data_IF_868981470937
#
_entry.id   IF_868981470937
#
_cell.length_a   1.000
_cell.length_b   1.000
_cell.length_c   1.000
_cell.angle_alpha   90.00
_cell.angle_beta   90.00
_cell.angle_gamma   90.00
#
_symmetry.space_group_name_H-M   'P 1'
#
loop_
_entity.id
_entity.type
_entity.pdbx_description
1 polymer ?
#
# COMPACT_ATOMS: atom_id res chain seq x y z
N UNK A 1 21.08 -18.80 -11.33
CA UNK A 1 21.21 -17.36 -11.49
C UNK A 1 19.63 -16.09 -10.59
N UNK A 2 20.17 -15.16 -10.29
CA UNK A 2 18.23 -14.82 -10.08
C UNK A 2 18.09 -13.15 -10.32
N UNK A 3 17.32 -12.94 -10.95
CA UNK A 3 16.90 -11.31 -11.30
C UNK A 3 16.39 -10.67 -10.26
N UNK A 4 16.58 -9.38 -9.53
CA UNK A 4 16.53 -8.21 -8.55
C UNK A 4 15.30 -7.74 -9.32
N UNK A 5 14.19 -7.85 -8.23
CA UNK A 5 13.29 -6.60 -8.60
C UNK A 5 13.53 -5.35 -7.58
N UNK A 6 13.22 -4.02 -8.13
CA UNK A 6 13.78 -3.05 -7.33
C UNK A 6 12.99 -1.98 -7.78
N UNK A 7 11.59 -1.95 -7.43
CA UNK A 7 10.33 -0.81 -8.51
C UNK A 7 9.93 -0.36 -7.53
N UNK A 8 9.27 0.86 -7.34
CA UNK A 8 8.56 1.16 -6.43
C UNK A 8 6.97 1.70 -7.16
N UNK A 9 6.25 1.97 -6.14
CA UNK A 9 4.63 2.86 -6.42
C UNK A 9 4.68 3.63 -5.26
N UNK A 10 5.07 5.15 -6.00
CA UNK A 10 4.43 6.63 -5.10
C UNK A 10 3.17 6.83 -4.85
N UNK A 11 2.75 6.91 -3.99
CA UNK A 11 1.98 6.99 -3.21
C UNK A 11 1.21 8.46 -2.84
N UNK A 12 0.39 8.48 -3.27
CA UNK A 12 -0.18 10.19 -2.91
C UNK A 12 -0.41 10.25 -1.50
N UNK A 13 0.21 11.47 -0.93
CA UNK A 13 0.35 11.39 0.78
C UNK A 13 -0.74 11.62 1.40
N UNK A 14 -1.46 12.49 0.73
CA UNK A 14 -3.13 12.94 1.09
C UNK A 14 -4.07 11.55 1.52
N UNK A 15 -3.84 10.47 0.91
CA UNK A 15 -4.61 9.48 1.19
C UNK A 15 -4.05 8.60 2.15
N UNK A 16 -3.20 8.55 2.49
CA UNK A 16 -2.56 7.80 3.83
C UNK A 16 -3.31 8.46 5.17
N UNK A 17 -4.32 7.34 5.76
CA UNK A 17 -5.53 7.30 6.83
C UNK A 17 -4.80 7.18 7.95
N UNK A 18 -5.21 6.79 9.28
CA UNK A 18 -5.61 6.26 10.25
C UNK A 18 -6.47 4.78 9.40
N UNK A 19 -6.29 3.52 9.77
CA UNK A 19 -7.60 2.47 9.60
C UNK A 19 -8.53 2.73 10.40
N UNK A 20 -10.03 2.96 9.96
CA UNK A 20 -11.37 2.95 10.16
C UNK A 20 -11.86 1.82 10.78
N UNK A 21 -12.89 1.69 11.73
CA UNK A 21 -13.56 0.08 12.08
C UNK A 21 -13.69 -0.60 10.69
N UNK A 22 -14.58 0.47 10.23
CA UNK A 22 -15.24 -0.16 8.36
C UNK A 22 -14.16 -0.62 7.37
N UNK A 23 -12.88 0.06 7.50
CA UNK A 23 -11.42 -0.72 6.21
C UNK A 23 -11.13 -1.74 7.01
N UNK A 24 -10.83 -1.86 8.41
CA UNK A 24 -10.03 -2.72 9.07
C UNK A 24 -11.70 -4.59 9.06
N UNK A 25 -12.81 -4.19 8.92
CA UNK A 25 -13.62 -4.92 8.80
C UNK A 25 -13.97 -5.61 7.20
N UNK A 26 -13.59 -4.90 6.22
CA UNK A 26 -13.32 -5.12 4.95
C UNK A 26 -11.93 -5.76 4.86
N UNK A 27 -10.55 -5.45 5.51
CA UNK A 27 -9.81 -5.76 5.07
C UNK A 27 -9.52 -7.58 6.03
N UNK A 28 -10.23 -7.69 6.99
CA UNK A 28 -10.13 -8.82 7.23
C UNK A 28 -10.73 -10.17 6.85
N UNK A 29 -11.34 -9.22 5.77
CA UNK A 29 -11.94 -10.20 4.29
C UNK A 29 -10.90 -10.81 3.48
N UNK A 30 -9.98 -9.99 3.59
CA UNK A 30 -8.98 -10.51 2.54
C UNK A 30 -8.12 -11.77 3.53
N UNK A 31 -7.81 -12.60 2.42
CA UNK A 31 -7.28 -13.74 2.66
C UNK A 31 -5.86 -13.66 3.65
N UNK A 32 -4.91 -13.32 2.67
CA UNK A 32 -3.32 -12.61 3.16
C UNK A 32 -3.47 -11.70 4.71
N UNK A 33 -4.37 -11.13 5.11
CA UNK A 33 -4.65 -10.22 6.09
C UNK A 33 -4.93 -10.66 7.28
N UNK A 34 -6.07 -11.41 7.14
CA UNK A 34 -7.47 -12.01 8.35
C UNK A 34 -6.08 -11.63 9.66
N UNK A 35 -5.20 -12.42 9.65
CA UNK A 35 -4.67 -13.07 10.80
C UNK A 35 -3.88 -12.21 11.13
N UNK A 36 -2.92 -11.36 10.36
CA UNK A 36 -2.56 -9.71 10.89
C UNK A 36 -2.96 -9.02 11.58
N UNK A 37 -4.19 -9.17 11.21
CA UNK A 37 -5.40 -7.83 11.41
C UNK A 37 -5.55 -7.96 13.04
N UNK A 38 -6.54 -9.33 12.97
CA UNK A 38 -6.19 -10.10 14.24
C UNK A 38 -5.18 -9.69 15.52
N UNK A 39 -4.15 -10.03 14.66
CA UNK A 39 -2.98 -9.91 15.87
C UNK A 39 -2.48 -8.27 16.09
N UNK A 40 -2.69 -7.86 15.36
CA UNK A 40 -1.64 -6.32 14.97
C UNK A 40 -3.33 -5.75 16.51
N UNK A 41 -4.01 -5.50 15.97
CA UNK A 41 -5.31 -5.25 17.00
C UNK A 41 -5.03 -5.50 18.39
N UNK A 42 -4.89 -6.98 18.40
CA UNK A 42 -4.50 -7.34 20.23
C UNK A 42 -3.44 -6.91 20.59
N UNK A 43 -2.06 -6.68 19.53
CA UNK A 43 -1.05 -5.90 20.13
C UNK A 43 -0.94 -4.30 20.50
N UNK A 44 -2.20 -3.80 19.58
CA UNK A 44 -2.37 -2.10 19.97
C UNK A 44 -3.13 -2.55 21.01
N UNK A 45 -3.73 -3.09 21.56
CA UNK A 45 -5.12 -2.72 22.22
C UNK A 45 -4.26 -3.13 23.50
N UNK A 46 -3.63 -4.02 23.81
CA UNK A 46 -2.93 -4.49 24.69
C UNK A 46 -1.98 -3.05 25.37
N UNK A 47 -0.98 -2.43 24.03
CA UNK A 47 -0.02 -1.23 24.29
C UNK A 47 -0.78 -0.38 24.90
N UNK A 48 -1.75 0.44 24.61
CA UNK A 48 -2.33 1.18 24.90
C UNK A 48 -3.07 1.29 25.98
N UNK A 49 -3.85 -0.31 26.43
CA UNK A 49 -4.31 -0.37 27.69
C UNK A 49 -3.41 -0.15 29.03
N UNK A 50 -1.92 -1.18 28.24
CA UNK A 50 -0.92 -0.74 29.95
C UNK A 50 -0.36 0.13 30.19
N UNK A 51 -0.63 1.10 29.42
CA UNK A 51 -0.04 2.75 29.09
C UNK A 51 -1.17 3.57 29.90
N UNK A 52 -2.18 3.54 29.34
CA UNK A 52 -3.88 4.43 29.85
C UNK A 52 -4.03 5.28 29.06
N UNK A 53 -4.09 5.23 27.51
CA UNK A 53 -3.41 6.11 26.83
C UNK A 53 -4.92 6.04 26.89
N UNK A 54 -5.28 7.54 26.48
CA UNK A 54 -6.97 8.10 26.13
C UNK A 54 -6.77 7.91 24.40
N UNK A 55 -7.37 6.91 23.86
CA UNK A 55 -7.40 6.91 22.47
C UNK A 55 -9.11 7.72 21.93
N UNK A 56 -9.50 8.60 22.60
CA UNK A 56 -10.44 9.83 22.44
C UNK A 56 -9.66 10.30 21.01
N UNK A 57 -8.40 11.12 21.27
CA UNK A 57 -7.69 11.68 20.38
C UNK A 57 -6.59 10.65 19.33
N UNK A 58 -7.07 10.96 18.19
CA UNK A 58 -6.55 9.76 17.38
C UNK A 58 -4.72 9.76 17.05
N UNK A 59 -4.35 10.90 17.46
CA UNK A 59 -2.89 11.13 17.49
C UNK A 59 -2.43 10.20 18.52
N UNK A 60 -3.52 10.06 19.93
CA UNK A 60 -2.30 8.72 21.28
C UNK A 60 -3.36 7.64 20.84
N UNK A 61 -1.37 6.96 20.79
CA UNK A 61 -1.44 5.43 21.42
C UNK A 61 -0.88 5.22 20.17
N UNK A 62 -1.09 3.78 19.95
CA UNK A 62 -1.35 3.26 18.27
C UNK A 62 -2.02 2.75 17.88
N UNK A 63 -2.16 2.98 16.98
CA UNK A 63 -3.20 2.79 15.68
C UNK A 63 -2.43 2.24 14.24
N UNK A 64 -3.09 1.15 13.69
CA UNK A 64 -2.99 1.13 11.95
C UNK A 64 -3.82 1.70 11.17
N UNK A 65 -2.47 2.12 9.90
CA UNK A 65 -2.71 2.68 9.08
C UNK A 65 -2.85 2.01 8.18
N UNK A 66 -3.69 2.46 6.76
CA UNK A 66 -3.92 2.05 5.46
C UNK A 66 -2.64 1.82 4.80
N UNK A 67 -1.69 2.40 4.41
CA UNK A 67 -0.49 2.18 4.08
C UNK A 67 0.58 1.22 4.60
N UNK A 68 -0.03 0.98 6.29
CA UNK A 68 1.07 -0.14 6.89
C UNK A 68 0.53 -1.06 6.51
N UNK A 69 -0.52 -0.97 6.28
CA UNK A 69 -1.76 -2.38 6.06
C UNK A 69 -1.52 -3.32 4.73
N UNK A 70 -1.76 -2.07 3.72
CA UNK A 70 -1.00 -2.17 1.94
C UNK A 70 0.53 -2.91 1.99
N UNK A 71 1.39 -2.17 2.71
CA UNK A 71 2.50 -2.46 2.86
C UNK A 71 2.71 -4.31 3.52
N UNK A 72 2.32 -4.63 3.88
CA UNK A 72 2.04 -5.54 4.65
C UNK A 72 1.29 -7.12 4.24
N UNK A 73 0.37 -6.28 3.25
CA UNK A 73 -0.58 -7.13 2.05
C UNK A 73 0.64 -7.65 1.42
N UNK A 74 1.10 -6.40 0.19
CA UNK A 74 1.86 -6.70 -0.84
C UNK A 74 2.97 -7.68 -0.49
N UNK A 75 3.55 -7.56 1.11
CA UNK A 75 4.57 -8.37 1.30
C UNK A 75 4.16 -10.11 1.45
N UNK A 76 2.68 -10.52 1.94
CA UNK A 76 2.65 -11.64 2.09
C UNK A 76 2.16 -12.08 0.36
N UNK A 77 1.20 -11.00 0.06
CA UNK A 77 1.31 -11.45 -1.79
C UNK A 77 2.89 -12.11 -2.19
N UNK A 78 3.52 -11.30 -2.31
CA UNK A 78 4.71 -11.76 -3.15
C UNK A 78 5.56 -13.04 -2.26
N UNK A 79 5.44 -13.32 -1.07
CA UNK A 79 5.57 -14.70 -0.36
C UNK A 79 5.07 -15.72 -0.92
N UNK A 80 3.72 -15.73 -1.31
CA UNK A 80 3.15 -16.71 -1.98
C UNK A 80 3.16 -16.50 -3.02
N UNK A 81 3.98 -15.98 -3.98
CA UNK A 81 3.48 -15.33 -5.59
C UNK A 81 4.73 -16.48 -5.87
N UNK A 82 4.17 -17.31 -7.05
CA UNK A 82 5.36 -18.54 -7.65
C UNK A 82 6.48 -18.15 -8.20
N UNK A 83 6.44 -16.80 -8.79
CA UNK A 83 7.26 -16.27 -9.38
C UNK A 83 8.74 -15.84 -8.89
N UNK A 84 8.16 -15.28 -7.32
CA UNK A 84 9.11 -14.53 -6.15
C UNK A 84 10.00 -15.66 -5.92
N UNK A 85 10.94 -15.68 -5.42
CA UNK A 85 12.29 -16.33 -4.69
C UNK A 85 12.35 -16.08 -2.88
N UNK A 86 11.51 -17.09 -2.47
CA UNK A 86 11.70 -16.38 -0.52
C UNK A 86 13.18 -17.01 -0.05
N UNK A 87 14.06 -17.72 -0.34
CA UNK A 87 15.12 -17.82 0.72
C UNK A 87 16.09 -16.77 0.20
N UNK A 88 15.98 -15.67 -0.34
CA UNK A 88 16.67 -14.42 -0.30
C UNK A 88 15.90 -13.32 0.11
N UNK A 89 16.47 -12.36 0.49
CA UNK A 89 15.94 -10.87 0.73
C UNK A 89 14.76 -10.38 0.39
N UNK A 90 13.74 -10.67 0.71
CA UNK A 90 12.33 -9.74 0.16
C UNK A 90 11.79 -8.80 1.39
N UNK A 91 11.63 -7.96 0.79
CA UNK A 91 11.05 -6.81 1.31
C UNK A 91 10.21 -5.86 0.48
N UNK A 92 9.20 -5.06 1.29
CA UNK A 92 8.25 -4.40 1.30
C UNK A 92 8.74 -2.61 2.14
N UNK A 93 9.16 -1.71 1.55
CA UNK A 93 9.38 -0.59 2.43
C UNK A 93 8.92 0.74 1.90
N UNK A 94 9.07 1.82 2.96
CA UNK A 94 8.66 2.94 2.69
C UNK A 94 10.64 3.91 2.44
N UNK A 95 9.84 4.47 0.92
CA UNK A 95 11.73 5.66 1.02
C UNK A 95 11.24 6.79 1.57
N UNK A 96 12.06 7.76 1.12
CA UNK A 96 11.43 8.90 1.80
C UNK A 96 10.91 9.45 0.76
N UNK A 97 9.95 10.78 1.20
CA UNK A 97 8.93 11.06 0.74
C UNK A 97 9.59 12.15 -0.16
N UNK A 98 8.64 12.15 -1.28
CA UNK A 98 9.51 13.48 -2.44
C UNK A 98 8.45 14.17 -2.47
N UNK A 99 8.61 14.81 -3.62
CA UNK A 99 7.38 15.89 -4.49
C UNK A 99 6.34 15.18 -5.17
N UNK A 100 6.75 13.81 -5.52
CA UNK A 100 6.37 13.09 -6.14
C UNK A 100 5.33 11.96 -5.23
N UNK A 101 5.15 11.57 -4.18
CA UNK A 101 4.50 11.66 -3.00
C UNK A 101 5.68 10.52 -2.24
N UNK A 102 4.67 9.58 -1.69
CA UNK A 102 5.68 8.78 -1.00
C UNK A 102 5.73 7.20 -1.43
N UNK A 103 7.36 7.03 -1.89
CA UNK A 103 8.03 5.63 -2.54
C UNK A 103 7.22 4.28 -1.86
N UNK A 104 6.44 3.46 -2.53
CA UNK A 104 6.49 2.04 -1.85
C UNK A 104 7.62 1.18 -2.60
N UNK A 105 8.65 0.96 -2.25
CA UNK A 105 9.45 0.30 -3.07
C UNK A 105 9.04 -1.38 -2.66
N UNK A 106 9.00 -2.01 -3.72
CA UNK A 106 9.46 -3.74 -3.39
C UNK A 106 10.92 -3.76 -3.87
N UNK A 107 11.31 -4.88 -3.39
CA UNK A 107 12.73 -5.32 -3.03
C UNK A 107 12.45 -6.31 -3.01
N UNK A 108 13.12 -7.63 -4.25
CA UNK A 108 12.97 -9.31 -4.16
C UNK A 108 14.37 -9.49 -5.48
N UNK A 109 13.69 -10.65 -5.54
CA UNK A 109 14.17 -11.58 -6.43
C UNK A 109 13.20 -12.96 -7.65
N UNK A 110 13.33 -12.73 -8.37
CA UNK A 110 12.18 -13.89 -9.11
C UNK A 110 13.19 -14.88 -9.31
N UNK A 111 12.22 -16.36 -9.13
CA UNK A 111 12.66 -17.47 -9.30
C UNK A 111 13.57 -17.85 -11.10
N UNK A 112 13.49 -16.71 -11.68
CA UNK A 112 13.80 -16.73 -13.24
C UNK A 112 15.10 -16.23 -13.46
N UNK A 113 16.33 -16.56 -14.38
CA UNK A 113 17.18 -15.63 -14.51
C UNK A 113 16.61 -14.93 -16.70
N UNK A 114 15.42 -15.68 -16.94
CA UNK A 114 15.01 -15.31 -18.61
C UNK A 114 14.48 -13.69 -18.24
N UNK A 115 14.81 -13.06 -19.43
CA UNK A 115 14.68 -11.34 -18.92
C UNK A 115 13.13 -11.18 -19.65
N UNK A 116 12.50 -11.84 -20.42
CA UNK A 116 11.09 -12.21 -20.95
C UNK A 116 10.50 -12.04 -19.36
N UNK A 117 10.25 -13.41 -19.05
CA UNK A 117 9.92 -14.17 -18.07
C UNK A 117 9.92 -12.81 -16.84
N UNK A 118 11.15 -12.74 -16.47
CA UNK A 118 11.29 -11.48 -15.43
C UNK A 118 10.54 -10.39 -15.68
N UNK A 119 10.54 -9.78 -16.71
CA UNK A 119 9.56 -8.21 -17.04
C UNK A 119 8.39 -9.19 -16.56
N UNK A 120 7.55 -10.13 -17.37
CA UNK A 120 6.55 -10.01 -17.16
C UNK A 120 5.89 -10.53 -15.68
N UNK A 121 6.84 -11.18 -14.89
CA UNK A 121 6.55 -11.22 -13.74
C UNK A 121 6.30 -9.41 -13.07
N UNK A 122 7.41 -9.22 -13.15
CA UNK A 122 7.58 -7.62 -12.35
C UNK A 122 6.41 -6.90 -12.94
N UNK A 123 5.86 -7.24 -14.39
CA UNK A 123 4.45 -6.20 -15.36
C UNK A 123 3.35 -6.34 -14.07
N UNK A 124 3.19 -7.98 -14.07
CA UNK A 124 1.90 -8.54 -13.65
C UNK A 124 1.54 -8.05 -12.05
N UNK A 125 3.21 -8.35 -11.02
CA UNK A 125 2.86 -8.04 -9.72
C UNK A 125 2.35 -6.27 -9.90
N UNK A 126 2.88 -5.40 -10.23
CA UNK A 126 2.50 -4.01 -10.44
C UNK A 126 1.31 -4.05 -10.85
N UNK A 127 0.72 -4.16 -12.20
CA UNK A 127 -0.35 -4.01 -12.63
C UNK A 127 -1.51 -4.29 -11.85
N UNK A 128 -1.23 -5.86 -11.11
CA UNK A 128 -2.13 -6.11 -9.33
C UNK A 128 -2.24 -5.11 -8.32
N UNK A 129 -1.28 -4.60 -7.76
CA UNK A 129 -0.70 -4.16 -6.76
C UNK A 129 -1.21 -2.13 -7.12
N UNK A 130 -1.51 -1.94 -8.36
CA UNK A 130 -1.93 -0.47 -8.53
C UNK A 130 -3.58 -0.81 -8.93
N UNK A 131 -3.80 -1.67 -9.28
CA UNK A 131 -5.57 -2.55 -9.40
C UNK A 131 -6.06 -2.36 -7.87
N UNK A 132 -5.19 -2.81 -7.12
CA UNK A 132 -5.91 -2.87 -5.51
C UNK A 132 -5.58 -1.58 -4.49
N UNK A 133 -4.63 -0.91 -4.55
CA UNK A 133 -4.95 0.28 -4.08
C UNK A 133 -5.79 1.25 -3.94
N UNK A 134 -6.66 1.26 -4.38
CA UNK A 134 -7.98 2.39 -4.11
C UNK A 134 -8.78 1.08 -3.22
N UNK A 135 -8.98 -0.48 -2.77
CA UNK A 135 -9.53 -0.99 -1.93
C UNK A 135 -8.83 -0.84 -0.23
N UNK A 136 -7.37 -0.51 -0.47
CA UNK A 136 -7.00 0.22 0.80
C UNK A 136 -7.46 1.81 1.26
N UNK A 137 -8.10 2.21 0.27
CA UNK A 137 -8.07 3.61 0.07
C UNK A 137 -6.94 4.63 -0.10
N UNK A 138 -5.76 3.59 -1.06
CA UNK A 138 -4.66 4.81 -0.93
C UNK A 138 -5.09 5.15 -2.58
N UNK A 139 -4.27 5.89 -2.93
CA UNK A 139 -4.23 6.43 -4.62
C UNK A 139 -2.46 6.22 -4.92
N UNK A 140 -2.42 6.02 -6.29
CA UNK A 140 -1.08 6.24 -6.65
C UNK A 140 -1.20 7.76 -6.95
N UNK A 141 0.16 8.21 -6.78
CA UNK A 141 0.58 9.60 -6.67
C UNK A 141 0.75 9.89 -8.24
N UNK A 142 -0.04 11.00 -9.05
CA UNK A 142 -0.11 11.61 -10.23
C UNK A 142 0.21 12.85 -9.93
N UNK A 143 1.15 13.50 -10.94
CA UNK A 143 1.39 15.09 -11.50
C UNK A 143 -0.07 15.23 -11.97
N UNK A 144 -0.67 16.11 -11.65
CA UNK A 144 -1.89 16.99 -12.27
C UNK A 144 -2.00 17.26 -13.67
N UNK A 145 -2.62 16.75 -14.78
CA UNK A 145 -2.04 17.02 -16.22
C UNK A 145 -2.80 18.23 -16.56
N UNK A 146 -2.82 18.65 -17.83
CA UNK A 146 -3.68 19.77 -18.76
C UNK A 146 -4.73 19.04 -18.64
N UNK A 147 -5.39 18.13 -18.79
CA UNK A 147 -6.64 17.35 -18.39
C UNK A 147 -7.63 17.96 -17.64
N UNK A 148 -6.68 17.18 -16.25
CA UNK A 148 -7.36 17.61 -14.97
C UNK A 148 -7.25 19.43 -14.69
N UNK A 149 -7.06 20.27 -15.49
CA UNK A 149 -7.24 21.69 -15.42
C UNK A 149 -7.95 22.18 -16.03
N UNK A 150 -8.55 21.10 -17.73
CA UNK A 150 -9.47 22.11 -18.20
C UNK A 150 -10.94 21.25 -17.58
N UNK A 151 -10.74 20.09 -17.12
CA UNK A 151 -12.21 19.86 -16.57
C UNK A 151 -12.82 20.33 -15.20
N UNK A 152 -11.40 20.93 -14.87
CA UNK A 152 -12.42 22.22 -13.74
C UNK A 152 -12.56 23.81 -14.07
N UNK A 153 -12.11 23.61 -15.26
CA UNK A 153 -12.64 25.03 -15.81
C UNK A 153 -14.26 24.73 -16.31
N UNK A 154 -14.65 24.00 -17.13
CA UNK A 154 -15.85 23.02 -17.72
C UNK A 154 -16.42 23.26 -16.18
N UNK A 155 -16.23 22.79 -15.70
CA UNK A 155 -17.05 22.48 -13.95
C UNK A 155 -17.41 24.24 -13.53
N UNK A 156 -16.81 25.06 -13.75
CA UNK A 156 -17.13 26.62 -13.39
C UNK A 156 -17.68 26.94 -14.32
N UNK A 157 -18.07 26.57 -15.41
CA UNK A 157 -18.80 27.36 -16.41
C UNK A 157 -20.09 26.99 -16.22
N UNK A 158 -20.03 25.89 -15.87
CA UNK A 158 -22.20 25.16 -15.58
C UNK A 158 -22.70 25.44 -14.94
N UNK A 159 -22.33 26.78 -13.96
CA UNK A 159 -23.56 26.63 -13.06
C UNK A 159 -23.56 28.18 -13.29
N UNK A 160 -23.92 28.65 -14.17
CA UNK A 160 -24.48 30.32 -15.03
C UNK A 160 -25.58 29.79 -15.78
N UNK A 161 -26.57 29.15 -15.41
CA UNK A 161 -27.59 29.68 -15.83
C UNK A 161 -28.91 29.39 -14.84
#
# INVERSE_FOLDING_TARGET
GARRIKRSISIDISSIRFCSEEMLERFMKIEYLSEYIKNKQKEISQYNKERNIDTSVPVNGRRMTNIGTFRYYVLNYLQNHPGIRNDVTLMVRQLSPASTGLPLEVYGFTSTTDWIEYENIQSDIFDHLMAVLPEFGLRAYQAPTGFDVSSLRDRGAGNVI
#
